data_IF_566160160186
#
_entry.id   IF_566160160186
#
_cell.length_a   1.000
_cell.length_b   1.000
_cell.length_c   1.000
_cell.angle_alpha   90.00
_cell.angle_beta   90.00
_cell.angle_gamma   90.00
#
_symmetry.space_group_name_H-M   'P 1'
#
loop_
_entity.id
_entity.type
_entity.pdbx_description
1 polymer ?
#
# COMPACT_ATOMS: atom_id res chain seq x y z
N UNK A 1 -14.54 22.68 16.77
CA UNK A 1 -13.60 21.38 17.49
C UNK A 1 -14.11 20.62 17.31
N UNK A 2 -14.36 19.74 16.60
CA UNK A 2 -15.18 18.16 17.20
C UNK A 2 -14.07 16.65 16.61
N UNK A 3 -13.54 16.26 17.73
CA UNK A 3 -12.56 15.74 17.89
C UNK A 3 -13.11 14.42 17.27
N UNK A 4 -12.08 14.11 15.78
CA UNK A 4 -12.20 12.89 15.32
C UNK A 4 -12.31 11.62 16.21
N UNK A 5 -12.81 10.60 16.54
CA UNK A 5 -13.35 9.08 17.45
C UNK A 5 -12.14 8.41 16.46
N UNK A 6 -11.56 7.46 16.80
CA UNK A 6 -10.99 6.38 15.66
C UNK A 6 -11.93 5.38 16.05
N UNK A 7 -11.47 5.15 14.35
CA UNK A 7 -12.54 3.63 14.04
C UNK A 7 -11.96 2.60 14.47
N UNK A 8 -12.54 1.59 15.71
CA UNK A 8 -11.86 0.78 15.71
C UNK A 8 -12.55 -0.55 14.89
N UNK A 9 -11.67 -0.90 13.83
CA UNK A 9 -12.41 -1.93 13.42
C UNK A 9 -11.96 -3.48 14.15
N UNK A 10 -13.31 -3.83 14.26
CA UNK A 10 -13.07 -5.63 15.38
C UNK A 10 -13.19 -6.46 14.47
N UNK A 11 -12.01 -7.72 14.92
CA UNK A 11 -12.29 -8.68 13.69
C UNK A 11 -13.43 -9.29 13.94
N UNK A 12 -14.70 -9.40 12.93
CA UNK A 12 -15.81 -10.27 13.09
C UNK A 12 -15.69 -11.71 12.99
N UNK A 13 -15.45 -12.24 14.11
CA UNK A 13 -15.74 -13.97 14.45
C UNK A 13 -16.96 -14.15 14.33
N UNK A 14 -17.36 -14.59 12.92
CA UNK A 14 -18.72 -16.03 13.17
C UNK A 14 -18.32 -16.79 13.82
N UNK A 15 -19.14 -16.96 14.59
CA UNK A 15 -19.40 -18.27 15.87
C UNK A 15 -21.05 -18.44 16.06
N UNK A 16 -21.07 -19.12 14.71
CA UNK A 16 -22.82 -19.55 15.22
C UNK A 16 -22.61 -20.98 15.88
N UNK A 17 -22.98 -20.71 17.48
CA UNK A 17 -23.00 -21.54 18.02
C UNK A 17 -23.77 -21.25 19.74
N UNK A 18 -24.63 -21.15 19.84
CA UNK A 18 -25.37 -20.60 21.29
C UNK A 18 -25.84 -22.01 21.71
N UNK A 19 -24.83 -22.41 22.87
CA UNK A 19 -24.87 -23.12 23.66
C UNK A 19 -24.06 -22.61 25.47
N UNK A 20 -24.89 -22.52 26.17
CA UNK A 20 -24.72 -21.99 27.76
C UNK A 20 -23.76 -23.32 28.59
N UNK A 21 -22.87 -22.18 28.63
CA UNK A 21 -22.04 -22.68 29.93
C UNK A 21 -21.16 -22.30 30.69
N UNK A 22 -21.27 -21.60 31.92
CA UNK A 22 -20.39 -20.89 32.61
C UNK A 22 -19.61 -21.73 32.97
N UNK A 23 -18.06 -21.88 33.08
CA UNK A 23 -17.12 -22.08 33.90
C UNK A 23 -15.84 -21.28 33.58
N UNK A 24 -15.20 -20.98 35.09
CA UNK A 24 -13.92 -20.06 35.31
C UNK A 24 -12.74 -21.34 34.87
N UNK A 25 -12.10 -20.46 34.15
CA UNK A 25 -11.02 -21.41 33.58
C UNK A 25 -9.85 -19.90 32.84
N UNK A 26 -8.86 -19.73 32.86
CA UNK A 26 -7.74 -19.81 32.14
C UNK A 26 -7.81 -19.72 30.80
N UNK A 27 -8.19 -19.07 29.85
CA UNK A 27 -7.60 -18.75 28.41
C UNK A 27 -6.40 -18.12 28.09
N UNK A 28 -5.38 -19.30 28.90
CA UNK A 28 -4.20 -19.15 27.74
C UNK A 28 -4.39 -20.24 26.39
N UNK A 29 -5.27 -19.75 25.65
CA UNK A 29 -5.48 -20.47 24.63
C UNK A 29 -5.43 -20.04 23.36
N UNK A 30 -4.57 -20.21 22.18
CA UNK A 30 -4.42 -19.69 20.84
C UNK A 30 -3.37 -18.39 20.51
N UNK A 31 -2.29 -18.52 20.66
CA UNK A 31 -1.46 -17.34 20.08
C UNK A 31 -1.12 -18.14 19.01
N UNK A 32 -1.56 -17.58 17.91
CA UNK A 32 -1.81 -17.52 16.43
C UNK A 32 -0.36 -18.19 16.21
N UNK A 33 0.46 -19.27 15.35
CA UNK A 33 1.68 -19.25 15.52
C UNK A 33 1.68 -18.08 14.21
N UNK A 34 3.41 -17.50 14.23
CA UNK A 34 3.60 -16.90 12.90
C UNK A 34 3.56 -17.23 11.54
N UNK A 35 3.38 -18.64 11.20
CA UNK A 35 2.78 -18.71 10.03
C UNK A 35 1.42 -18.21 10.10
N UNK A 36 0.49 -18.87 10.62
CA UNK A 36 -0.72 -18.56 10.43
C UNK A 36 -1.39 -17.16 10.22
N UNK A 37 -0.43 -16.16 11.34
CA UNK A 37 -0.54 -14.50 11.01
C UNK A 37 -0.36 -14.67 9.78
N UNK A 38 1.05 -14.70 9.40
CA UNK A 38 0.92 -14.39 7.81
C UNK A 38 -0.05 -14.91 6.65
N UNK A 39 -0.24 -16.30 6.90
CA UNK A 39 -1.33 -17.08 5.68
C UNK A 39 -2.09 -16.14 6.02
N UNK A 40 -3.15 -15.84 7.02
CA UNK A 40 -3.94 -14.53 7.41
C UNK A 40 -3.57 -13.40 6.97
N UNK A 41 -2.87 -12.67 7.35
CA UNK A 41 -2.86 -11.11 6.85
C UNK A 41 -1.87 -10.92 5.54
N UNK A 42 -1.02 -11.40 5.09
CA UNK A 42 -0.55 -11.17 3.57
C UNK A 42 -1.71 -11.41 2.34
N UNK A 43 -2.35 -12.16 2.53
CA UNK A 43 -3.61 -11.50 1.54
C UNK A 43 -4.46 -10.99 2.20
N UNK A 44 -4.59 -10.30 3.11
CA UNK A 44 -5.44 -9.13 3.64
C UNK A 44 -5.05 -8.19 3.11
N UNK A 45 -3.29 -7.73 3.03
CA UNK A 45 -2.75 -6.39 2.51
C UNK A 45 -2.70 -6.48 0.82
N UNK A 46 -2.72 -7.75 0.66
CA UNK A 46 -3.03 -8.09 -1.01
C UNK A 46 -3.99 -7.90 -1.71
N UNK A 47 -5.15 -7.94 -0.98
CA UNK A 47 -6.58 -7.31 -1.20
C UNK A 47 -6.81 -5.66 -1.03
N UNK A 48 -6.19 -5.46 -0.24
CA UNK A 48 -6.38 -3.62 0.53
C UNK A 48 -5.25 -2.85 -0.86
N UNK A 49 -4.53 -3.46 -0.95
CA UNK A 49 -3.68 -3.52 -2.52
C UNK A 49 -4.73 -3.17 -3.82
N UNK A 50 -5.32 -4.27 -4.14
CA UNK A 50 -5.64 -4.29 -5.25
C UNK A 50 -6.95 -3.65 -4.95
N UNK A 51 -7.77 -3.17 -3.90
CA UNK A 51 -8.28 -2.28 -4.01
C UNK A 51 -8.25 -0.80 -4.19
N UNK A 52 -6.85 -0.17 -3.71
CA UNK A 52 -6.38 0.85 -3.78
C UNK A 52 -6.35 0.99 -5.25
N UNK A 53 -5.12 0.24 -5.73
CA UNK A 53 -4.96 0.49 -7.45
C UNK A 53 -6.57 0.46 -8.15
N UNK A 54 -7.55 -0.70 -8.18
CA UNK A 54 -9.01 -0.74 -9.12
C UNK A 54 -9.74 0.28 -8.62
N UNK A 55 -9.65 0.91 -7.33
CA UNK A 55 -10.27 2.00 -6.92
C UNK A 55 -10.40 3.70 -7.85
N UNK A 56 -11.22 3.97 -8.49
CA UNK A 56 -11.35 4.83 -9.78
C UNK A 56 -11.46 6.19 -9.26
N UNK A 57 -12.22 6.05 -7.78
CA UNK A 57 -12.66 7.68 -6.88
C UNK A 57 -11.01 8.21 -7.10
N UNK A 58 -11.18 9.58 -7.16
CA UNK A 58 -10.19 11.14 -6.56
C UNK A 58 -10.19 11.19 -5.16
N UNK A 59 -11.12 10.64 -4.37
CA UNK A 59 -11.67 11.26 -2.69
C UNK A 59 -10.79 9.93 -2.05
N UNK A 60 -10.06 9.14 -2.63
CA UNK A 60 -9.59 8.48 -1.71
C UNK A 60 -7.93 9.34 -1.28
N UNK A 61 -7.91 8.74 0.34
CA UNK A 61 -6.43 9.08 0.62
C UNK A 61 -5.13 8.55 -0.45
N UNK A 62 -4.14 9.14 -0.49
CA UNK A 62 -2.71 8.86 -1.39
C UNK A 62 -2.14 8.11 -0.88
N UNK A 63 -2.20 6.61 -1.00
CA UNK A 63 -1.02 5.92 -0.28
C UNK A 63 0.02 6.03 -1.68
N UNK A 64 1.49 5.45 -0.91
CA UNK A 64 2.33 5.43 -1.53
C UNK A 64 2.84 3.70 -1.33
N UNK A 65 4.25 3.44 -2.37
CA UNK A 65 4.46 2.26 -1.90
C UNK A 65 4.75 1.91 -0.85
N UNK A 66 5.65 2.37 -0.56
CA UNK A 66 6.61 2.40 1.25
C UNK A 66 5.07 2.07 2.30
N UNK A 67 3.81 2.46 2.17
CA UNK A 67 2.87 2.41 3.30
C UNK A 67 2.33 0.97 3.07
N UNK A 68 2.18 0.70 2.13
CA UNK A 68 2.15 -1.15 1.73
C UNK A 68 3.00 -2.18 2.05
N UNK A 69 4.53 -1.39 1.88
CA UNK A 69 5.14 -2.36 2.19
C UNK A 69 5.36 -2.35 4.05
N UNK A 70 5.36 -1.33 4.35
CA UNK A 70 5.13 -1.21 5.98
C UNK A 70 4.25 -2.10 6.64
N UNK A 71 2.88 -2.62 6.26
CA UNK A 71 2.12 -3.29 6.41
C UNK A 71 2.62 -4.51 6.57
N UNK A 72 3.14 -5.28 5.50
CA UNK A 72 3.96 -6.55 5.43
C UNK A 72 4.93 -6.59 6.60
N UNK A 73 6.14 -5.69 6.80
CA UNK A 73 7.39 -5.18 7.65
C UNK A 73 6.56 -5.03 9.13
N UNK A 74 5.35 -4.96 9.48
CA UNK A 74 4.65 -4.96 10.35
C UNK A 74 4.21 -6.31 11.17
N UNK A 75 3.80 -7.06 10.02
CA UNK A 75 3.27 -8.60 10.14
C UNK A 75 4.39 -9.54 10.72
N UNK A 76 5.61 -8.88 9.43
CA UNK A 76 7.15 -10.16 9.58
C UNK A 76 7.86 -9.24 11.17
N UNK A 77 7.30 -8.61 12.00
CA UNK A 77 8.24 -7.60 12.79
C UNK A 77 9.88 -7.41 12.32
N UNK A 78 9.73 -7.05 11.12
CA UNK A 78 10.87 -6.59 10.13
C UNK A 78 11.27 -5.18 10.20
N UNK A 79 12.26 -4.67 9.89
CA UNK A 79 12.98 -3.70 10.14
C UNK A 79 12.92 -3.01 8.34
N UNK A 80 12.69 -2.04 7.88
CA UNK A 80 13.00 -1.63 6.73
C UNK A 80 14.37 -1.71 5.80
N UNK A 81 15.38 -1.73 7.20
CA UNK A 81 17.02 -1.56 7.06
C UNK A 81 17.33 -3.42 6.77
N UNK A 82 16.34 -4.30 7.46
CA UNK A 82 16.37 -5.93 7.03
C UNK A 82 15.97 -6.04 5.59
N UNK A 83 14.73 -5.11 4.97
CA UNK A 83 14.11 -5.94 4.14
C UNK A 83 15.34 -4.66 3.09
N UNK A 84 16.30 -4.00 3.12
CA UNK A 84 16.81 -3.24 2.22
C UNK A 84 18.44 -4.69 2.17
N UNK A 85 18.64 -4.82 3.50
CA UNK A 85 19.61 -6.21 3.59
C UNK A 85 19.26 -6.99 2.89
N UNK A 86 18.39 -7.85 2.93
CA UNK A 86 17.91 -8.78 1.64
C UNK A 86 17.82 -8.47 0.64
N UNK A 87 17.54 -7.05 0.03
CA UNK A 87 17.26 -7.12 -1.12
C UNK A 87 18.75 -6.17 -1.76
N UNK A 88 19.86 -6.62 -0.97
CA UNK A 88 20.94 -6.30 -1.33
C UNK A 88 21.14 -4.90 -2.12
N UNK A 89 20.53 -4.04 -0.89
CA UNK A 89 20.96 -2.30 -1.55
C UNK A 89 20.82 -1.86 -0.36
N UNK A 90 21.35 -0.16 -0.54
CA UNK A 90 21.32 0.44 0.85
C UNK A 90 20.27 1.02 0.96
N UNK A 91 19.42 1.14 2.55
CA UNK A 91 18.37 1.48 3.40
C UNK A 91 18.03 2.74 2.40
N UNK A 92 19.08 3.40 2.53
CA UNK A 92 18.57 4.95 1.65
C UNK A 92 17.85 4.64 0.39
N UNK A 93 18.67 3.79 -0.55
CA UNK A 93 18.09 3.96 -1.84
C UNK A 93 16.87 2.93 -2.01
N UNK A 94 16.55 2.07 -1.34
CA UNK A 94 15.09 1.53 -0.96
C UNK A 94 14.31 2.37 -0.25
N UNK A 95 14.56 3.31 0.53
CA UNK A 95 13.17 4.05 1.39
C UNK A 95 13.08 5.98 -0.47
N UNK A 96 13.89 5.85 -1.19
CA UNK A 96 13.90 6.76 -2.51
C UNK A 96 13.10 6.41 -3.14
N UNK A 97 13.02 4.58 -3.47
CA UNK A 97 11.95 4.16 -4.36
C UNK A 97 10.63 3.83 -3.68
N UNK A 98 10.69 3.68 -2.31
CA UNK A 98 9.20 2.91 -1.63
C UNK A 98 8.38 4.38 -1.36
N UNK A 99 9.16 5.77 -0.72
CA UNK A 99 8.35 6.63 -0.79
C UNK A 99 8.14 7.71 -2.67
N UNK A 100 8.38 7.15 -3.68
CA UNK A 100 8.37 7.99 -4.86
C UNK A 100 9.58 9.26 -5.50
N UNK A 101 10.31 9.09 -4.48
CA UNK A 101 12.05 10.09 -4.60
C UNK A 101 12.69 9.18 -6.04
N UNK A 102 12.67 8.09 -6.29
CA UNK A 102 12.76 7.44 -7.58
C UNK A 102 12.04 6.70 -8.46
N UNK A 103 11.77 6.62 -9.49
CA UNK A 103 10.73 5.80 -10.32
C UNK A 103 10.92 4.14 -9.78
N UNK A 104 10.19 3.92 -9.12
CA UNK A 104 10.60 2.38 -8.79
C UNK A 104 10.38 1.33 -10.34
N UNK A 105 11.75 0.48 -10.07
CA UNK A 105 12.48 -0.18 -11.13
C UNK A 105 11.69 -1.81 -11.39
N UNK A 106 11.76 -2.48 -12.29
CA UNK A 106 11.42 -3.42 -12.52
C UNK A 106 12.33 -4.60 -11.67
N UNK A 107 13.58 -4.67 -11.03
CA UNK A 107 14.29 -5.21 -10.55
C UNK A 107 13.46 -5.17 -8.89
N UNK A 108 13.45 -4.38 -8.75
CA UNK A 108 12.49 -3.90 -7.22
C UNK A 108 11.08 -4.36 -7.26
N UNK A 109 10.94 -4.09 -8.24
CA UNK A 109 8.85 -4.34 -8.28
C UNK A 109 9.05 -6.15 -7.92
N UNK A 110 9.88 -6.83 -8.98
CA UNK A 110 9.83 -8.02 -8.72
C UNK A 110 10.30 -8.55 -7.16
N UNK A 111 11.39 -8.01 -6.61
CA UNK A 111 11.93 -8.24 -5.27
C UNK A 111 10.65 -8.31 -4.48
N UNK A 112 10.01 -7.08 -4.69
CA UNK A 112 9.00 -7.17 -3.15
C UNK A 112 7.72 -7.67 -3.60
N UNK A 113 7.34 -8.21 -4.98
CA UNK A 113 6.68 -9.13 -5.57
C UNK A 113 6.69 -10.27 -5.04
N UNK A 114 7.67 -10.99 -5.60
CA UNK A 114 8.34 -12.45 -4.44
C UNK A 114 8.42 -12.26 -3.23
N UNK A 115 8.73 -11.00 -2.46
CA UNK A 115 8.95 -11.08 -0.58
C UNK A 115 7.06 -10.83 -0.47
N UNK A 116 6.40 -10.35 -0.67
CA UNK A 116 4.77 -10.50 -0.47
C UNK A 116 4.10 -11.05 -0.55
N UNK A 117 4.49 -12.01 -1.66
CA UNK A 117 3.22 -13.05 -2.75
C UNK A 117 2.46 -11.84 -3.72
N UNK A 118 2.49 -10.86 -4.08
CA UNK A 118 1.76 -9.94 -4.93
C UNK A 118 1.91 -10.07 -6.33
N UNK A 119 1.00 -9.75 -7.04
CA UNK A 119 1.49 -9.52 -8.42
C UNK A 119 2.07 -8.64 -8.56
N UNK A 120 3.00 -8.49 -9.62
CA UNK A 120 4.17 -7.06 -10.24
C UNK A 120 3.42 -6.27 -9.87
N UNK A 121 2.18 -6.40 -11.07
CA UNK A 121 1.17 -5.03 -11.95
C UNK A 121 0.68 -4.53 -10.91
N UNK A 122 0.59 -5.17 -9.56
CA UNK A 122 -0.16 -4.10 -8.39
C UNK A 122 1.11 -3.02 -8.17
N UNK A 123 2.19 -3.37 -8.00
CA UNK A 123 3.01 -2.66 -7.50
C UNK A 123 3.17 -1.32 -8.62
N UNK A 124 3.31 -1.68 -9.98
CA UNK A 124 3.46 -0.74 -10.76
C UNK A 124 1.90 0.38 -10.65
N UNK A 125 0.87 -0.50 -10.93
CA UNK A 125 -0.07 0.48 -10.54
C UNK A 125 -0.78 1.32 -9.29
N UNK A 126 0.54 1.23 -9.08
CA UNK A 126 -0.21 2.34 -7.07
C UNK A 126 0.75 3.48 -7.57
N UNK A 127 1.94 3.48 -8.12
CA UNK A 127 2.59 4.43 -9.30
C UNK A 127 1.96 5.27 -10.08
N UNK A 128 1.18 4.83 -10.57
CA UNK A 128 0.19 5.00 -12.21
C UNK A 128 -1.17 5.60 -11.42
N UNK A 129 -1.36 4.76 -10.64
CA UNK A 129 -2.76 5.92 -9.72
C UNK A 129 -2.43 7.32 -9.29
N UNK A 130 -0.92 7.04 -8.58
CA UNK A 130 -0.64 8.42 -7.82
C UNK A 130 -0.45 9.55 -8.68
N UNK A 131 0.08 9.19 -9.55
CA UNK A 131 0.42 9.86 -11.08
C UNK A 131 -0.79 10.96 -11.64
N UNK A 132 -1.56 9.30 -11.74
CA UNK A 132 -2.94 10.22 -12.55
C UNK A 132 -3.46 10.94 -11.50
N UNK A 133 -3.76 10.75 -10.37
CA UNK A 133 -4.03 11.47 -8.78
C UNK A 133 -3.79 12.67 -9.24
N UNK A 134 -2.43 12.49 -9.47
CA UNK A 134 -1.80 14.25 -9.33
C UNK A 134 -1.79 14.89 -10.22
N UNK A 135 -1.85 14.64 -11.64
CA UNK A 135 -2.52 14.99 -12.86
C UNK A 135 -3.26 15.85 -12.80
N UNK A 136 -4.57 14.60 -12.12
CA UNK A 136 -5.76 15.19 -12.46
C UNK A 136 -5.96 16.00 -11.58
N UNK A 137 -5.24 16.68 -10.12
CA UNK A 137 -5.07 17.65 -9.72
C UNK A 137 -4.34 18.94 -10.20
N UNK A 138 -3.69 18.37 -11.12
CA UNK A 138 -3.16 19.30 -11.98
C UNK A 138 -3.73 20.54 -13.54
N UNK A 139 -4.51 19.44 -13.52
CA UNK A 139 -5.80 19.97 -14.44
C UNK A 139 -6.60 20.86 -14.41
N UNK A 140 -6.66 21.55 -13.51
CA UNK A 140 -7.37 22.47 -12.73
C UNK A 140 -6.31 23.96 -13.20
N UNK A 141 -5.23 24.17 -13.69
CA UNK A 141 -4.89 24.88 -14.53
C UNK A 141 -4.58 24.27 -15.39
N UNK A 142 -4.88 23.54 -16.05
CA UNK A 142 -4.94 23.00 -17.81
C UNK A 142 -4.55 24.41 -18.88
N UNK A 143 -5.03 25.37 -18.57
CA UNK A 143 -5.15 26.79 -19.25
C UNK A 143 -3.54 27.22 -19.53
N UNK A 144 -2.96 26.83 -18.40
CA UNK A 144 -1.53 27.99 -18.24
C UNK A 144 -0.41 27.14 -19.35
N UNK A 145 -1.02 26.03 -19.54
CA UNK A 145 0.12 24.99 -20.39
C UNK A 145 -0.23 25.33 -22.20
N UNK A 146 -1.55 26.02 -22.41
CA UNK A 146 -1.60 26.47 -23.64
C UNK A 146 -0.46 26.74 -24.39
N UNK A 147 0.01 27.71 -23.88
CA UNK A 147 1.12 28.54 -24.59
C UNK A 147 2.60 27.19 -24.92
N UNK A 148 2.38 26.02 -24.48
CA UNK A 148 3.06 24.68 -25.00
C UNK A 148 3.02 24.44 -26.25
N UNK A 149 1.37 24.29 -26.94
CA UNK A 149 0.98 24.21 -28.17
C UNK A 149 1.81 24.31 -29.10
N UNK A 150 1.72 23.44 -30.21
CA UNK A 150 2.60 23.49 -31.34
C UNK A 150 2.86 24.63 -32.03
N UNK A 151 1.12 25.34 -32.02
CA UNK A 151 0.70 26.11 -33.08
C UNK A 151 1.70 27.41 -32.70
N UNK A 152 2.00 28.14 -31.41
CA UNK A 152 2.60 28.68 -31.06
C UNK A 152 4.22 28.55 -30.81
N UNK A 153 4.34 27.70 -31.60
CA UNK A 153 6.22 27.45 -32.27
C UNK A 153 5.65 27.78 -34.03
N UNK A 154 4.65 27.39 -34.83
CA UNK A 154 4.41 27.55 -36.28
C UNK A 154 4.41 29.06 -36.50
N UNK A 155 3.80 29.77 -35.96
CA UNK A 155 3.11 31.28 -35.78
C UNK A 155 4.73 32.25 -35.70
N UNK A 156 5.31 31.60 -35.46
CA UNK A 156 6.63 32.49 -35.13
C UNK A 156 7.93 32.42 -36.43
N UNK A 157 7.57 31.82 -37.95
CA UNK A 157 8.33 31.75 -38.91
C UNK A 157 7.53 32.46 -39.72
#
# INVERSE_FOLDING_TARGET
>A
MKKDKPIIIIPICNDESKTVLKNNETNSCCKESKAQIIKNKFPFIGYVLEQYVGNKSSDTEVLKVIDFVKMYLEVLNLTQKALASHFEMKCSTLDQYLTGKKRLNANLILKISVFTHTRPELWHGVVIKNELMELNGKKINWESYQKYDYRYLLERD
#
